data_IF_217388042425
#
_entry.id   IF_217388042425
#
_cell.length_a   1.000
_cell.length_b   1.000
_cell.length_c   1.000
_cell.angle_alpha   90.00
_cell.angle_beta   90.00
_cell.angle_gamma   90.00
#
_symmetry.space_group_name_H-M   'P 1'
#
loop_
_entity.id
_entity.type
_entity.pdbx_description
1 polymer ?
#
# COMPACT_ATOMS: atom_id res chain seq x y z
N UNK A 1 -48.82 -4.61 -30.00
CA UNK A 1 -50.09 -6.00 -29.21
C UNK A 1 -49.00 -7.37 -29.15
N UNK A 2 -48.68 -7.98 -30.16
CA UNK A 2 -47.86 -9.21 -30.01
C UNK A 2 -46.66 -9.26 -29.37
N UNK A 3 -45.77 -8.10 -29.55
CA UNK A 3 -44.67 -7.99 -28.44
C UNK A 3 -44.92 -8.18 -27.17
N UNK A 4 -45.94 -7.34 -26.57
CA UNK A 4 -46.53 -7.64 -25.12
C UNK A 4 -47.27 -8.55 -25.14
N UNK A 5 -47.63 -9.47 -25.34
CA UNK A 5 -47.85 -11.14 -25.54
C UNK A 5 -47.19 -12.04 -25.37
N UNK A 6 -45.96 -12.16 -26.48
CA UNK A 6 -45.07 -12.99 -26.29
C UNK A 6 -44.44 -12.73 -25.06
N UNK A 7 -43.84 -10.85 -24.47
CA UNK A 7 -43.34 -11.36 -23.49
C UNK A 7 -44.08 -11.68 -22.08
N UNK A 8 -45.32 -11.73 -21.96
CA UNK A 8 -46.04 -11.93 -20.82
C UNK A 8 -46.29 -13.76 -21.09
N UNK A 9 -46.18 -14.18 -21.97
CA UNK A 9 -45.93 -16.06 -22.19
C UNK A 9 -44.20 -16.36 -21.41
N UNK A 10 -43.33 -15.78 -22.12
CA UNK A 10 -42.25 -15.91 -21.68
C UNK A 10 -42.02 -15.58 -20.56
N UNK A 11 -42.45 -14.53 -19.31
CA UNK A 11 -42.43 -14.53 -18.32
C UNK A 11 -43.46 -15.53 -17.35
N UNK A 12 -44.65 -16.33 -18.22
CA UNK A 12 -45.71 -16.68 -17.34
C UNK A 12 -44.41 -18.48 -17.22
N UNK A 13 -44.13 -18.49 -18.56
CA UNK A 13 -43.27 -19.91 -18.69
C UNK A 13 -42.14 -20.14 -17.67
N UNK A 14 -41.37 -18.71 -17.70
CA UNK A 14 -39.76 -18.91 -16.63
C UNK A 14 -40.29 -18.98 -14.84
N UNK A 15 -42.05 -18.77 -14.54
CA UNK A 15 -42.64 -18.80 -13.00
C UNK A 15 -43.31 -20.17 -13.17
N UNK A 16 -43.76 -21.17 -14.50
CA UNK A 16 -43.82 -22.49 -13.89
C UNK A 16 -43.21 -23.28 -13.65
N UNK A 17 -41.99 -22.89 -14.26
CA UNK A 17 -40.94 -23.89 -14.20
C UNK A 17 -39.83 -22.96 -13.37
N UNK A 18 -40.44 -22.88 -12.06
CA UNK A 18 -39.70 -21.76 -11.28
C UNK A 18 -37.84 -22.80 -10.62
N UNK A 19 -38.18 -24.02 -10.59
CA UNK A 19 -36.87 -24.29 -10.24
C UNK A 19 -35.70 -24.91 -11.25
N UNK A 20 -36.28 -25.22 -12.25
CA UNK A 20 -35.14 -25.50 -13.18
C UNK A 20 -34.80 -23.55 -13.58
N UNK A 21 -35.38 -22.81 -14.07
CA UNK A 21 -34.99 -21.46 -13.89
C UNK A 21 -34.16 -21.15 -12.77
N UNK A 22 -34.70 -21.31 -11.36
CA UNK A 22 -33.70 -20.76 -10.34
C UNK A 22 -32.54 -21.57 -10.21
N UNK A 23 -32.10 -22.77 -10.63
CA UNK A 23 -30.52 -23.37 -10.36
C UNK A 23 -29.44 -22.93 -12.17
N UNK A 24 -30.45 -22.07 -12.93
CA UNK A 24 -30.21 -21.67 -14.22
C UNK A 24 -29.45 -20.56 -13.56
N UNK A 25 -29.93 -19.55 -13.24
CA UNK A 25 -30.14 -18.09 -12.46
C UNK A 25 -29.14 -18.36 -11.93
N UNK A 26 -29.21 -19.04 -10.45
CA UNK A 26 -27.71 -19.44 -9.77
C UNK A 26 -26.55 -20.16 -10.09
N UNK A 27 -26.46 -20.76 -11.45
CA UNK A 27 -24.73 -20.99 -12.16
C UNK A 27 -24.97 -20.00 -12.73
N UNK A 28 -25.65 -19.12 -13.19
CA UNK A 28 -25.08 -17.44 -14.05
C UNK A 28 -24.67 -16.67 -12.91
N UNK A 29 -25.04 -16.63 -11.97
CA UNK A 29 -24.86 -15.78 -10.79
C UNK A 29 -23.75 -16.05 -10.26
N UNK A 30 -23.26 -17.53 -10.01
CA UNK A 30 -21.98 -18.01 -8.98
C UNK A 30 -20.65 -17.64 -10.08
N UNK A 31 -20.85 -18.19 -11.75
CA UNK A 31 -20.17 -17.56 -12.89
C UNK A 31 -19.84 -15.93 -12.35
N UNK A 32 -20.81 -15.09 -12.74
CA UNK A 32 -20.62 -13.91 -12.58
C UNK A 32 -19.71 -13.10 -11.23
N UNK A 33 -20.12 -13.99 -10.13
CA UNK A 33 -19.66 -13.73 -8.64
C UNK A 33 -18.28 -14.22 -8.92
N UNK A 34 -17.93 -15.39 -9.33
CA UNK A 34 -16.21 -15.75 -9.17
C UNK A 34 -15.67 -14.63 -10.08
N UNK A 35 -16.31 -14.17 -10.94
CA UNK A 35 -15.22 -13.10 -11.64
C UNK A 35 -15.32 -11.53 -11.09
N UNK A 36 -16.45 -11.72 -10.53
CA UNK A 36 -16.64 -9.73 -9.93
C UNK A 36 -16.03 -10.31 -8.15
N UNK A 37 -15.81 -11.61 -7.97
CA UNK A 37 -14.90 -11.42 -6.50
C UNK A 37 -13.58 -11.88 -7.26
N UNK A 38 -12.74 -12.07 -7.87
CA UNK A 38 -11.80 -12.19 -8.74
C UNK A 38 -11.09 -10.43 -8.78
N UNK A 39 -11.60 -9.74 -9.90
CA UNK A 39 -11.64 -8.06 -9.98
C UNK A 39 -11.42 -7.28 -8.64
N UNK A 40 -12.79 -7.84 -8.28
CA UNK A 40 -12.61 -7.04 -6.43
C UNK A 40 -11.51 -7.43 -5.72
N UNK A 41 -10.83 -8.50 -5.40
CA UNK A 41 -9.76 -8.84 -4.76
C UNK A 41 -8.17 -8.49 -5.20
N UNK A 42 -8.39 -8.25 -6.83
CA UNK A 42 -7.04 -7.97 -7.56
C UNK A 42 -6.92 -6.11 -6.87
N UNK A 43 -8.39 -5.54 -7.30
CA UNK A 43 -8.19 -3.73 -7.08
C UNK A 43 -8.25 -3.54 -5.65
N UNK A 44 -8.41 -4.58 -4.61
CA UNK A 44 -8.43 -4.26 -3.02
C UNK A 44 -7.25 -4.53 -3.10
N UNK A 45 -6.28 -5.45 -3.52
CA UNK A 45 -4.87 -5.37 -3.67
C UNK A 45 -3.88 -4.07 -4.40
N UNK A 46 -4.61 -3.78 -5.17
CA UNK A 46 -3.80 -2.64 -5.85
C UNK A 46 -4.28 -1.41 -5.25
N UNK A 47 -5.20 -0.93 -4.54
CA UNK A 47 -5.46 0.18 -3.81
C UNK A 47 -4.64 0.04 -2.04
N UNK A 48 -4.70 -1.28 -1.70
CA UNK A 48 -4.00 -1.56 -0.12
C UNK A 48 -2.55 -1.00 -0.66
N UNK A 49 -1.82 -1.64 -2.20
CA UNK A 49 -0.26 -1.24 -1.96
C UNK A 49 -0.14 0.21 -2.28
N UNK A 50 -0.79 0.46 -3.20
CA UNK A 50 -0.86 2.60 -3.38
C UNK A 50 -0.84 3.51 -2.36
N UNK A 51 -1.41 2.36 -0.87
CA UNK A 51 -1.86 3.09 0.15
C UNK A 51 -0.76 2.69 0.75
N UNK A 52 0.38 1.68 1.11
CA UNK A 52 1.30 1.40 1.42
C UNK A 52 2.65 2.56 0.74
N UNK A 53 3.00 3.30 1.69
CA UNK A 53 4.05 4.21 1.98
C UNK A 53 5.31 3.95 0.55
N UNK A 54 5.77 4.11 -0.01
CA UNK A 54 6.84 3.59 -0.73
C UNK A 54 8.05 2.78 -0.11
N UNK A 55 7.71 1.46 0.44
CA UNK A 55 8.44 1.11 1.88
C UNK A 55 9.88 0.83 0.95
N UNK A 56 10.31 0.80 -0.09
CA UNK A 56 11.81 1.35 -0.74
C UNK A 56 12.47 2.26 -0.59
N UNK A 57 12.32 2.82 0.85
CA UNK A 57 13.62 4.11 1.41
C UNK A 57 14.86 3.03 1.63
N UNK A 58 15.89 3.54 0.98
CA UNK A 58 16.55 3.04 1.95
C UNK A 58 17.67 4.16 2.68
N UNK A 59 17.77 3.07 4.12
CA UNK A 59 18.57 3.95 5.20
C UNK A 59 19.71 4.05 4.64
N UNK A 60 20.96 5.15 4.99
CA UNK A 60 21.93 5.03 4.50
C UNK A 60 22.52 5.42 5.98
N UNK A 61 22.85 4.63 7.20
CA UNK A 61 23.18 5.50 8.41
C UNK A 61 24.77 5.80 8.25
N UNK A 62 24.88 7.53 8.89
CA UNK A 62 26.53 7.96 9.46
C UNK A 62 26.52 7.60 10.11
N UNK A 63 28.76 7.62 10.24
CA UNK A 63 29.24 7.67 11.32
C UNK A 63 29.53 8.91 11.96
N UNK A 64 29.95 9.16 13.51
CA UNK A 64 29.79 9.75 14.27
C UNK A 64 30.51 10.67 14.09
N UNK A 65 30.38 12.12 13.76
CA UNK A 65 31.66 13.17 13.11
C UNK A 65 31.80 13.62 12.17
N UNK A 66 30.98 13.54 10.60
CA UNK A 66 30.76 14.15 9.73
C UNK A 66 30.20 15.22 10.12
N UNK A 67 31.36 15.92 8.92
CA UNK A 67 30.91 17.25 8.72
C UNK A 67 29.43 17.56 7.79
N UNK A 68 28.88 18.76 8.21
CA UNK A 68 27.38 19.04 7.45
C UNK A 68 28.22 19.04 5.84
N UNK A 69 29.49 19.43 5.35
CA UNK A 69 30.27 19.98 4.30
C UNK A 69 30.09 18.05 3.77
N UNK A 70 30.48 17.40 4.23
CA UNK A 70 31.18 15.91 3.48
C UNK A 70 29.70 15.17 3.73
N UNK A 71 28.56 15.31 4.82
CA UNK A 71 27.15 15.08 4.23
C UNK A 71 26.24 15.53 3.05
N UNK A 72 26.56 16.93 2.98
CA UNK A 72 26.31 17.55 2.01
C UNK A 72 26.50 16.78 0.59
N UNK A 73 28.15 16.75 0.36
CA UNK A 73 28.70 16.37 -0.48
C UNK A 73 28.18 14.96 -0.83
N UNK A 74 27.91 13.97 0.04
CA UNK A 74 27.43 12.36 0.33
C UNK A 74 25.70 12.48 -0.73
N UNK A 75 25.10 13.48 0.31
CA UNK A 75 23.57 13.63 -1.35
C UNK A 75 23.60 13.69 -1.97
N UNK A 76 24.39 15.09 -2.72
CA UNK A 76 24.80 15.69 -3.94
C UNK A 76 25.21 14.45 -4.89
N UNK A 77 26.03 13.82 -4.72
CA UNK A 77 26.45 12.31 -5.14
C UNK A 77 25.25 11.36 -5.09
N UNK A 78 24.49 11.09 -4.12
CA UNK A 78 23.01 10.56 -4.26
C UNK A 78 22.02 10.82 -5.00
N UNK A 79 21.61 12.03 -5.41
CA UNK A 79 20.60 12.83 -6.43
C UNK A 79 21.05 12.60 -7.58
N UNK A 80 22.53 12.84 -8.26
CA UNK A 80 23.32 12.68 -9.48
C UNK A 80 22.81 11.08 -9.99
N UNK A 81 21.95 10.47 -8.93
CA UNK A 81 22.15 9.05 -9.78
C UNK A 81 20.81 8.74 -9.92
N UNK A 82 20.50 7.98 -11.60
CA UNK A 82 19.36 8.58 -12.17
C UNK A 82 18.43 7.50 -11.43
N UNK A 83 18.68 6.62 -10.52
CA UNK A 83 17.76 5.40 -9.92
C UNK A 83 17.23 5.92 -8.44
N UNK A 84 17.86 7.59 -8.30
CA UNK A 84 16.91 7.93 -7.05
C UNK A 84 16.55 8.82 -6.88
N UNK A 85 14.94 8.34 -6.36
CA UNK A 85 13.96 9.98 -6.50
C UNK A 85 14.41 11.14 -5.50
N UNK A 86 14.49 10.99 -4.34
CA UNK A 86 15.04 11.67 -3.19
C UNK A 86 15.81 11.10 -2.34
N UNK A 87 16.40 11.98 -1.77
CA UNK A 87 17.63 11.92 -0.83
C UNK A 87 17.24 13.01 0.43
N UNK A 88 16.81 12.61 1.66
CA UNK A 88 16.21 13.34 2.82
C UNK A 88 17.67 13.13 4.05
N UNK A 89 18.22 14.13 4.44
CA UNK A 89 18.77 14.04 5.44
C UNK A 89 18.01 13.91 7.13
N UNK A 90 18.32 13.06 8.00
CA UNK A 90 17.62 12.85 9.21
C UNK A 90 19.06 12.86 10.49
N UNK A 91 18.70 14.01 11.30
CA UNK A 91 19.29 14.03 12.25
C UNK A 91 19.05 13.45 13.16
N UNK A 92 20.05 12.97 14.73
CA UNK A 92 19.71 11.81 15.48
C UNK A 92 18.88 12.56 16.26
N UNK A 93 18.59 13.59 16.36
CA UNK A 93 17.30 14.29 17.52
C UNK A 93 16.30 13.56 17.10
N UNK A 94 15.87 13.81 15.56
CA UNK A 94 14.97 13.80 14.21
C UNK A 94 14.41 12.25 14.38
N UNK A 95 15.52 11.25 13.92
CA UNK A 95 15.73 9.89 14.13
C UNK A 95 14.86 9.54 15.71
N UNK A 96 15.43 9.80 16.61
CA UNK A 96 14.86 9.25 17.98
C UNK A 96 13.34 10.06 18.17
N UNK A 97 12.77 11.16 17.61
CA UNK A 97 11.55 11.90 17.64
C UNK A 97 10.77 10.43 17.00
N UNK A 98 10.58 10.26 15.46
CA UNK A 98 10.05 9.33 14.69
C UNK A 98 10.13 8.19 15.49
N UNK A 99 11.31 7.92 15.84
CA UNK A 99 11.20 6.71 16.64
C UNK A 99 10.51 6.04 17.61
N UNK A 100 9.97 7.19 18.67
CA UNK A 100 9.40 7.62 19.97
C UNK A 100 7.58 7.52 18.92
N UNK A 101 7.62 8.21 17.72
CA UNK A 101 6.44 7.91 16.99
C UNK A 101 5.88 6.53 17.13
N UNK A 102 6.94 6.05 16.59
CA UNK A 102 6.46 4.53 16.44
C UNK A 102 6.36 3.63 17.45
N UNK A 103 6.88 3.79 18.48
CA UNK A 103 7.33 3.19 19.95
C UNK A 103 6.38 3.36 21.04
N UNK A 104 5.45 4.31 21.11
CA UNK A 104 4.47 4.87 21.70
C UNK A 104 3.75 3.89 22.64
N UNK A 105 3.98 2.82 22.12
CA UNK A 105 2.96 1.08 22.83
C UNK A 105 4.58 0.57 23.44
N UNK A 106 5.70 0.96 23.79
CA UNK A 106 6.71 0.57 24.10
C UNK A 106 7.88 1.90 24.81
N UNK A 107 7.60 2.81 25.01
CA UNK A 107 8.28 3.69 25.04
C UNK A 107 8.96 3.52 26.21
N UNK A 108 8.57 2.87 27.28
CA UNK A 108 9.57 1.65 28.18
C UNK A 108 10.88 1.55 28.01
N UNK A 109 11.29 1.13 26.28
CA UNK A 109 12.45 0.71 26.20
C UNK A 109 13.37 1.79 26.23
N UNK A 110 12.92 3.06 25.82
CA UNK A 110 13.30 4.47 25.69
C UNK A 110 14.00 4.95 26.76
N UNK A 111 13.29 4.64 28.05
CA UNK A 111 13.39 5.26 29.09
C UNK A 111 14.69 4.80 29.36
N UNK A 112 15.17 3.15 29.61
CA UNK A 112 16.47 3.08 30.33
C UNK A 112 17.30 3.23 29.30
N UNK A 113 17.13 4.28 28.16
CA UNK A 113 18.83 4.91 27.21
C UNK A 113 18.71 6.53 27.88
N UNK A 114 20.43 6.77 28.76
CA UNK A 114 20.74 7.85 28.85
C UNK A 114 21.39 8.48 27.84
N UNK A 115 21.52 8.36 26.09
CA UNK A 115 21.83 8.79 25.43
C UNK A 115 21.40 8.38 24.18
N UNK A 116 21.39 9.71 23.25
CA UNK A 116 20.70 8.80 22.08
C UNK A 116 21.66 7.98 20.83
N UNK A 117 21.07 6.91 21.01
CA UNK A 117 21.91 5.76 20.39
C UNK A 117 21.80 5.51 18.72
N UNK A 118 20.94 6.45 18.32
CA UNK A 118 20.40 6.61 16.90
C UNK A 118 21.81 7.41 16.17
N UNK A 119 22.29 7.12 14.78
CA UNK A 119 22.96 7.96 14.42
C UNK A 119 22.63 8.86 13.24
N UNK A 120 22.64 9.41 13.02
CA UNK A 120 22.30 10.23 11.81
C UNK A 120 22.39 9.66 10.40
N UNK A 121 21.29 9.34 9.86
CA UNK A 121 21.07 8.93 8.28
C UNK A 121 20.42 9.82 7.43
N UNK A 122 20.77 9.31 5.86
CA UNK A 122 20.07 10.18 5.00
C UNK A 122 19.14 8.66 4.71
N UNK A 123 17.67 9.22 4.30
CA UNK A 123 16.93 8.24 3.84
C UNK A 123 16.79 8.37 2.17
N UNK A 124 16.78 7.54 1.64
CA UNK A 124 16.77 7.49 0.04
C UNK A 124 15.72 6.61 -0.74
N UNK A 125 15.07 7.84 -1.23
CA UNK A 125 13.59 7.02 -2.01
C UNK A 125 14.00 6.95 -3.28
N UNK A 126 13.76 5.55 -4.42
CA UNK A 126 14.05 5.32 -5.44
C UNK A 126 12.79 5.75 -6.14
N UNK A 127 12.98 5.80 -7.40
CA UNK A 127 12.15 6.47 -8.59
C UNK A 127 11.44 5.10 -8.86
N UNK A 128 10.24 4.85 -9.04
CA UNK A 128 9.11 3.60 -9.61
C UNK A 128 9.46 2.96 -10.68
#
# INVERSE_FOLDING_TARGET
>A
MYLLYSFRLALQSLWREKWINLLSVLTIAAGLFMITLTFFVVYNIDLATKRLPARFSVMLYLNDGLSEQETGNVIAQLKKNNAVEQARYISKDKALEESKGVLKTADYILEGIDENPLPASIEIKLKK
#
